data_IF_149161906346
#
_entry.id   IF_149161906346
#
_cell.length_a   1.000
_cell.length_b   1.000
_cell.length_c   1.000
_cell.angle_alpha   90.00
_cell.angle_beta   90.00
_cell.angle_gamma   90.00
#
_symmetry.space_group_name_H-M   'P 1'
#
loop_
_entity.id
_entity.type
_entity.pdbx_description
1 polymer ?
#
# COMPACT_ATOMS: atom_id res chain seq x y z
N UNK A 1 -12.53 -1.40 -5.44
CA UNK A 1 -11.19 -0.55 -5.14
C UNK A 1 -11.34 0.06 -3.88
N UNK A 2 -10.16 1.43 -3.86
CA UNK A 2 -9.92 2.45 -2.89
C UNK A 2 -11.32 3.03 -2.56
N UNK A 3 -11.75 3.12 -3.55
CA UNK A 3 -12.99 4.78 -3.57
C UNK A 3 -14.08 3.39 -2.58
N UNK A 4 -14.64 2.06 -2.67
CA UNK A 4 -15.09 1.29 -2.18
C UNK A 4 -15.89 1.27 -0.78
N UNK A 5 -14.29 1.73 -0.34
CA UNK A 5 -13.96 1.31 0.82
C UNK A 5 -13.79 2.72 2.14
N UNK A 6 -13.49 3.68 1.04
CA UNK A 6 -13.01 5.25 1.91
C UNK A 6 -13.77 6.31 0.72
N UNK A 7 -14.51 7.43 1.28
CA UNK A 7 -15.11 8.75 0.83
C UNK A 7 -14.11 9.54 0.39
N UNK A 8 -13.81 10.45 -0.73
CA UNK A 8 -12.45 11.20 -1.03
C UNK A 8 -11.50 11.80 -0.33
N UNK A 9 -12.32 12.93 0.95
CA UNK A 9 -12.35 12.88 1.99
C UNK A 9 -11.08 12.35 3.44
N UNK A 10 -11.34 11.08 3.45
CA UNK A 10 -10.82 9.81 3.96
C UNK A 10 -9.68 9.57 3.27
N UNK A 11 -9.72 8.90 2.17
CA UNK A 11 -8.45 8.78 1.41
C UNK A 11 -7.54 9.84 0.95
N UNK A 12 -7.95 11.74 1.48
CA UNK A 12 -7.02 12.14 1.65
C UNK A 12 -6.21 12.46 2.62
N UNK A 13 -7.06 12.04 3.91
CA UNK A 13 -6.33 11.64 5.24
C UNK A 13 -5.54 10.78 5.54
N UNK A 14 -6.05 9.47 4.55
CA UNK A 14 -4.74 8.44 4.57
C UNK A 14 -3.33 8.75 3.97
N UNK A 15 -3.76 9.44 2.48
CA UNK A 15 -2.67 10.11 2.00
C UNK A 15 -1.66 10.68 2.73
N UNK A 16 -2.05 11.73 3.57
CA UNK A 16 -1.25 12.76 4.59
C UNK A 16 -0.95 11.97 5.55
N UNK A 17 -1.29 10.94 5.65
CA UNK A 17 -0.93 10.34 7.53
C UNK A 17 0.37 9.27 6.51
N UNK A 18 0.12 9.02 5.43
CA UNK A 18 1.26 7.83 4.79
C UNK A 18 2.66 8.97 4.72
N UNK A 19 2.13 10.26 4.18
CA UNK A 19 3.49 11.09 3.75
C UNK A 19 3.78 11.30 5.28
N UNK A 20 3.99 11.79 5.95
CA UNK A 20 4.05 12.33 7.17
C UNK A 20 4.88 10.45 7.95
N UNK A 21 4.36 9.75 7.66
CA UNK A 21 4.96 8.52 8.21
C UNK A 21 5.16 7.52 7.39
N UNK A 22 5.88 7.22 6.21
CA UNK A 22 5.58 6.12 5.31
C UNK A 22 5.97 5.03 5.57
N UNK A 23 6.46 5.08 6.83
CA UNK A 23 6.96 3.84 7.62
C UNK A 23 6.39 3.07 8.79
N UNK A 24 4.92 3.72 8.63
CA UNK A 24 3.85 3.61 9.76
C UNK A 24 3.38 2.18 9.63
N UNK A 25 3.36 0.89 8.27
CA UNK A 25 2.85 -0.12 8.33
C UNK A 25 3.84 -1.35 8.76
N UNK A 26 3.49 -2.18 9.00
CA UNK A 26 4.44 -3.31 9.14
C UNK A 26 4.70 -4.23 7.88
N UNK A 27 6.15 -4.37 7.66
CA UNK A 27 6.58 -5.11 6.02
C UNK A 27 5.99 -6.65 6.46
N UNK A 28 5.81 -6.40 5.09
CA UNK A 28 4.75 -8.31 5.03
C UNK A 28 6.43 -9.40 4.27
N UNK A 29 6.39 -9.70 4.85
CA UNK A 29 7.21 -10.95 4.55
C UNK A 29 6.54 -11.55 3.02
N UNK A 30 7.89 -11.67 2.37
CA UNK A 30 7.29 -12.41 1.04
C UNK A 30 6.91 -11.53 -0.14
N UNK A 31 6.78 -10.20 0.22
CA UNK A 31 6.33 -9.15 -0.65
C UNK A 31 6.98 -8.24 -1.66
N UNK A 32 8.81 -8.41 -1.01
CA UNK A 32 9.69 -7.43 -1.51
C UNK A 32 9.38 -6.29 -1.03
N UNK A 33 9.02 -5.73 0.36
CA UNK A 33 8.82 -4.54 0.83
C UNK A 33 7.54 -4.12 0.67
N UNK A 34 6.37 -4.79 0.49
CA UNK A 34 5.37 -4.26 0.76
C UNK A 34 4.98 -3.97 2.42
N UNK A 35 3.88 -2.57 3.28
CA UNK A 35 3.74 -2.78 3.86
C UNK A 35 2.35 -2.63 3.98
N UNK A 36 1.93 -3.09 5.49
CA UNK A 36 0.21 -2.96 5.87
C UNK A 36 -0.12 -2.28 6.88
N UNK A 37 -0.78 -1.87 6.66
CA UNK A 37 -1.39 -0.60 7.53
C UNK A 37 -2.65 -0.61 7.83
N UNK A 38 -3.35 -0.87 9.42
CA UNK A 38 -4.75 -0.87 9.75
C UNK A 38 -4.80 0.74 9.72
N UNK A 39 -6.25 0.10 9.15
CA UNK A 39 -6.77 1.99 8.89
C UNK A 39 -8.30 1.45 9.30
N UNK A 40 -9.01 2.94 10.14
CA UNK A 40 -10.44 2.70 10.35
C UNK A 40 -11.31 2.22 9.38
N UNK A 41 -12.30 1.56 10.01
CA UNK A 41 -13.18 1.63 8.65
C UNK A 41 -14.73 2.12 9.12
N UNK A 42 -15.44 3.61 8.73
CA UNK A 42 -15.55 4.73 9.34
C UNK A 42 -17.14 3.77 9.17
N UNK A 43 -17.56 3.22 7.86
CA UNK A 43 -18.95 3.31 7.64
C UNK A 43 -19.34 1.91 8.36
N UNK A 44 -18.06 1.04 9.03
CA UNK A 44 -18.71 -0.02 9.86
C UNK A 44 -18.62 0.75 11.29
N UNK A 45 -17.90 1.73 11.93
CA UNK A 45 -18.02 2.50 12.78
C UNK A 45 -17.00 1.16 13.62
N UNK A 46 -15.68 0.36 13.26
CA UNK A 46 -15.19 0.02 13.67
C UNK A 46 -13.72 0.45 13.71
N UNK A 47 -12.51 0.54 14.65
CA UNK A 47 -11.35 1.21 14.52
C UNK A 47 -10.25 0.66 13.78
N UNK A 48 -9.18 1.19 14.07
CA UNK A 48 -7.85 0.38 13.06
C UNK A 48 -8.10 -1.02 13.25
N UNK A 49 -8.35 -1.83 14.51
CA UNK A 49 -8.38 -3.20 14.99
C UNK A 49 -9.06 -4.32 13.77
N UNK A 50 -10.70 -3.69 14.01
CA UNK A 50 -11.57 -4.11 13.43
C UNK A 50 -11.96 -3.99 12.04
N UNK A 51 -10.60 -2.82 10.95
CA UNK A 51 -11.10 -1.98 10.53
C UNK A 51 -10.62 -2.59 8.78
N UNK A 52 -9.81 -1.44 7.86
CA UNK A 52 -9.58 -1.86 6.90
C UNK A 52 -8.11 -2.15 6.78
N UNK A 53 -7.70 -2.95 5.79
CA UNK A 53 -5.74 -2.99 5.53
C UNK A 53 -5.19 -2.34 4.56
N UNK A 54 -4.16 -1.49 4.85
CA UNK A 54 -3.99 -0.69 3.76
C UNK A 54 -2.66 -1.12 2.90
N UNK A 55 -2.26 -2.16 2.06
CA UNK A 55 -1.26 -2.70 1.27
C UNK A 55 -1.08 -0.97 0.39
N UNK A 56 0.86 -0.95 0.84
CA UNK A 56 1.51 0.10 -0.29
C UNK A 56 2.75 0.09 0.10
N UNK A 57 3.74 0.44 -0.67
CA UNK A 57 4.73 0.35 -0.73
C UNK A 57 5.36 1.68 -1.18
N UNK A 58 7.05 1.86 -0.08
CA UNK A 58 7.47 3.37 -0.44
C UNK A 58 8.45 3.06 -0.95
N UNK A 59 8.26 3.85 -1.76
CA UNK A 59 9.57 4.08 -2.88
C UNK A 59 10.07 5.44 -2.54
N UNK A 60 11.48 4.87 -1.36
CA UNK A 60 12.22 5.98 -1.10
C UNK A 60 13.21 6.99 -1.46
N UNK A 61 13.87 6.42 -2.98
CA UNK A 61 14.53 6.82 -3.91
C UNK A 61 13.42 7.73 -4.43
N UNK A 62 12.16 7.87 -5.18
CA UNK A 62 11.75 9.08 -5.41
C UNK A 62 10.55 10.06 -4.57
N UNK A 63 10.10 9.11 -3.36
CA UNK A 63 9.92 10.02 -2.26
C UNK A 63 8.35 9.97 -2.57
N UNK A 64 8.23 8.51 -2.99
CA UNK A 64 6.88 8.06 -3.34
C UNK A 64 5.85 7.47 -2.48
N UNK A 65 4.42 7.11 -2.66
CA UNK A 65 3.89 5.97 -1.90
C UNK A 65 3.05 5.26 -2.95
N UNK A 66 3.49 4.31 -3.22
CA UNK A 66 2.56 3.07 -4.23
C UNK A 66 2.06 2.80 -3.54
N UNK A 67 0.21 2.96 -3.46
CA UNK A 67 -0.93 2.08 -2.37
C UNK A 67 -1.18 1.20 -4.12
N UNK A 68 -1.31 0.07 -3.45
CA UNK A 68 -1.78 -1.17 -4.27
C UNK A 68 -3.07 -1.24 -3.97
N UNK A 69 -3.93 -1.68 -3.26
CA UNK A 69 -4.69 -2.28 -2.83
C UNK A 69 -5.27 -2.17 -1.17
N UNK A 70 -6.78 -2.25 -1.15
CA UNK A 70 -7.24 -2.05 0.71
C UNK A 70 -8.20 -3.29 0.74
N UNK A 71 -8.19 -3.50 1.65
CA UNK A 71 -8.97 -4.56 1.92
C UNK A 71 -9.79 -4.76 3.16
N UNK A 72 -11.03 -5.03 3.77
CA UNK A 72 -11.86 -5.11 4.94
C UNK A 72 -11.14 -6.24 5.27
N UNK A 73 -10.79 -6.26 6.79
CA UNK A 73 -10.79 -7.84 7.56
C UNK A 73 -11.26 -8.84 7.55
N UNK A 74 -12.60 -8.11 7.84
CA UNK A 74 -13.78 -9.12 7.57
C UNK A 74 -13.79 -9.99 6.54
N UNK A 75 -13.70 -9.55 5.12
CA UNK A 75 -13.97 -9.74 4.30
C UNK A 75 -12.63 -11.20 3.43
N UNK A 76 -11.49 -10.67 4.20
CA UNK A 76 -10.45 -11.21 3.82
C UNK A 76 -9.41 -11.09 5.19
N UNK A 77 -9.02 -12.33 5.63
CA UNK A 77 -8.12 -12.24 6.70
C UNK A 77 -6.35 -11.48 6.65
N UNK A 78 -5.92 -11.98 5.31
CA UNK A 78 -4.77 -11.80 4.72
C UNK A 78 -4.41 -12.38 3.19
N UNK A 79 -3.65 -11.41 2.81
CA UNK A 79 -3.27 -11.93 1.60
C UNK A 79 -2.77 -13.47 1.38
N UNK A 80 -2.85 -13.93 0.47
CA UNK A 80 -2.67 -15.87 -0.08
C UNK A 80 -1.09 -15.54 -0.31
N UNK A 81 -0.38 -16.55 -0.35
CA UNK A 81 0.99 -16.76 -0.76
C UNK A 81 1.33 -16.58 -2.50
N UNK A 82 0.28 -16.20 -2.88
CA UNK A 82 0.04 -16.44 -4.53
C UNK A 82 0.05 -14.64 -4.70
N UNK A 83 -0.68 -14.15 -4.03
CA UNK A 83 -1.47 -12.80 -4.15
C UNK A 83 0.18 -12.19 -3.20
N UNK A 84 0.59 -12.57 -2.66
CA UNK A 84 1.94 -11.73 -2.28
C UNK A 84 3.21 -11.80 -2.78
N UNK A 85 2.98 -12.92 -3.56
CA UNK A 85 4.64 -13.16 -5.04
C UNK A 85 3.82 -12.67 -6.18
N UNK A 86 2.68 -12.19 -6.72
CA UNK A 86 2.62 -11.38 -7.72
C UNK A 86 2.93 -10.02 -7.09
N UNK A 87 2.39 -9.20 -5.86
CA UNK A 87 2.70 -7.72 -5.49
C UNK A 87 4.56 -7.75 -5.66
N UNK A 88 4.95 -8.98 -5.37
CA UNK A 88 6.83 -8.91 -5.60
C UNK A 88 6.82 -8.74 -7.08
N UNK A 89 6.39 -9.50 -7.95
CA UNK A 89 6.53 -9.49 -9.13
C UNK A 89 6.13 -8.16 -9.47
N UNK A 90 5.04 -7.27 -9.22
CA UNK A 90 4.92 -6.44 -10.30
C UNK A 90 6.02 -5.23 -9.47
N UNK A 91 6.25 -5.34 -8.14
CA UNK A 91 6.87 -4.41 -7.91
C UNK A 91 8.59 -4.57 -8.53
N UNK A 92 8.78 -5.57 -9.01
CA UNK A 92 10.58 -5.87 -9.62
C UNK A 92 10.20 -5.60 -10.86
N UNK A 93 9.18 -5.56 -11.22
CA UNK A 93 8.59 -5.09 -12.76
C UNK A 93 8.84 -3.37 -12.94
N UNK A 94 8.12 -2.46 -11.77
CA UNK A 94 8.10 -1.23 -11.58
C UNK A 94 9.41 -0.51 -11.25
N UNK A 95 10.22 -1.34 -10.12
CA UNK A 95 11.81 -0.48 -9.99
C UNK A 95 12.70 -1.28 -11.46
N UNK A 96 12.33 -1.84 -12.05
CA UNK A 96 13.51 -1.63 -13.27
C UNK A 96 12.88 -0.64 -14.16
N UNK A 97 11.60 -0.62 -14.26
CA UNK A 97 11.01 0.47 -15.23
C UNK A 97 11.40 1.89 -14.94
N UNK A 98 11.53 2.04 -13.15
CA UNK A 98 11.85 3.80 -12.76
C UNK A 98 13.38 3.60 -13.09
N UNK A 99 14.67 2.65 -12.56
CA UNK A 99 16.05 2.28 -12.93
C UNK A 99 16.27 2.41 -14.39
N UNK A 100 15.27 2.42 -15.61
CA UNK A 100 15.54 2.87 -16.81
C UNK A 100 15.45 3.80 -17.24
N UNK A 101 14.65 4.43 -16.74
CA UNK A 101 14.36 5.95 -16.89
C UNK A 101 14.84 6.72 -16.19
N UNK A 102 15.60 6.81 -14.65
CA UNK A 102 16.50 7.28 -14.55
C UNK A 102 18.26 7.04 -15.46
N UNK A 103 18.33 5.96 -16.20
CA UNK A 103 19.36 5.75 -16.97
C UNK A 103 19.13 6.89 -18.02
N UNK A 104 18.43 7.15 -19.13
CA UNK A 104 17.70 7.58 -19.43
C UNK A 104 18.44 9.01 -19.85
N UNK A 105 17.65 9.45 -18.35
CA UNK A 105 17.90 10.63 -18.26
C UNK A 105 18.77 11.44 -17.94
N UNK A 106 19.89 10.73 -17.61
CA UNK A 106 21.47 10.88 -17.23
C UNK A 106 22.22 11.11 -18.95
N UNK A 107 21.77 11.26 -19.46
CA UNK A 107 22.20 11.18 -21.27
C UNK A 107 21.98 12.50 -21.69
#
# INVERSE_FOLDING_TARGET
MVRDYLEDDEYRVLQLFLAGGPEAGDVMPGTGGFRKLRWADRRRGKGKRGGLRVIYYYLSADVQIWLMTLYDKDEMADLSAAEKRALKAALEVELARRAARRRLRRK
#
